data_IF_190490289427
#
_entry.id   IF_190490289427
#
_cell.length_a   1.000
_cell.length_b   1.000
_cell.length_c   1.000
_cell.angle_alpha   90.00
_cell.angle_beta   90.00
_cell.angle_gamma   90.00
#
_symmetry.space_group_name_H-M   'P 1'
#
loop_
_entity.id
_entity.type
_entity.pdbx_description
1 polymer ?
#
# COMPACT_ATOMS: atom_id res chain seq x y z
N UNK A 1 8.93 7.34 14.58
CA UNK A 1 8.43 5.96 14.49
C UNK A 1 7.00 5.82 14.30
N UNK A 2 6.23 4.99 13.13
CA UNK A 2 4.74 4.83 13.56
C UNK A 2 4.69 3.07 12.78
N UNK A 3 3.49 2.86 13.92
CA UNK A 3 3.16 1.04 13.49
C UNK A 3 1.91 1.28 13.09
N UNK A 4 1.28 0.87 12.04
CA UNK A 4 0.23 0.88 11.21
C UNK A 4 -0.03 -1.02 11.15
N UNK A 5 -1.07 -1.21 11.78
CA UNK A 5 -1.85 -2.74 11.73
C UNK A 5 -2.01 -2.72 10.25
N UNK A 6 -1.63 -3.70 9.70
CA UNK A 6 -1.84 -4.85 8.65
C UNK A 6 -3.03 -5.72 8.63
N UNK A 7 -3.95 -5.56 7.83
CA UNK A 7 -5.43 -5.96 7.95
C UNK A 7 -5.23 -6.96 6.49
N UNK A 8 -5.07 -8.43 6.64
CA UNK A 8 -5.39 -9.12 4.81
C UNK A 8 -6.03 -10.35 5.83
N UNK A 9 -7.22 -10.12 5.23
CA UNK A 9 -8.78 -11.01 5.46
C UNK A 9 -9.63 -10.95 4.07
N UNK A 10 -9.66 -12.02 4.06
CA UNK A 10 -10.97 -12.22 3.17
C UNK A 10 -12.30 -12.29 3.21
N UNK A 11 -13.26 -11.62 4.13
CA UNK A 11 -13.97 -11.55 4.57
C UNK A 11 -14.29 -10.06 4.92
N UNK A 12 -14.93 -9.41 4.84
CA UNK A 12 -15.61 -7.75 4.89
C UNK A 12 -15.76 -7.43 6.16
N UNK A 13 -16.73 -8.28 6.78
CA UNK A 13 -16.69 -8.71 8.23
C UNK A 13 -15.76 -8.47 9.21
N UNK A 14 -14.75 -9.41 9.02
CA UNK A 14 -13.53 -9.67 9.98
C UNK A 14 -12.58 -8.55 9.19
N UNK A 15 -12.64 -7.60 8.12
CA UNK A 15 -11.71 -6.64 8.25
C UNK A 15 -12.46 -5.57 9.29
N UNK A 16 -13.59 -4.98 9.03
CA UNK A 16 -14.24 -3.97 9.88
C UNK A 16 -13.69 -4.56 11.17
N UNK A 17 -13.83 -6.29 11.53
CA UNK A 17 -13.86 -6.25 13.04
C UNK A 17 -12.27 -5.47 13.71
N UNK A 18 -11.52 -6.18 12.84
CA UNK A 18 -10.14 -5.52 12.99
C UNK A 18 -9.72 -4.31 13.00
N UNK A 19 -10.27 -3.34 12.28
CA UNK A 19 -10.05 -1.51 12.07
C UNK A 19 -10.75 -1.45 13.31
N UNK A 20 -11.75 -1.89 14.12
CA UNK A 20 -12.44 -1.79 15.04
C UNK A 20 -11.56 -2.27 16.45
N UNK A 21 -10.73 -3.06 15.73
CA UNK A 21 -9.35 -3.33 17.32
C UNK A 21 -8.56 -2.12 16.71
N UNK A 22 -8.05 -2.49 15.54
CA UNK A 22 -6.69 -1.27 15.29
C UNK A 22 -7.19 0.48 16.06
N UNK A 23 -8.40 0.70 15.64
CA UNK A 23 -8.57 2.00 16.03
C UNK A 23 -8.85 2.10 17.79
N UNK A 24 -8.22 1.13 18.24
CA UNK A 24 -8.18 1.35 19.85
C UNK A 24 -6.93 2.36 20.38
N UNK A 25 -5.87 1.94 19.67
CA UNK A 25 -4.29 1.94 19.60
C UNK A 25 -3.16 2.83 18.47
N UNK A 26 -4.06 2.30 17.24
CA UNK A 26 -3.86 3.41 16.12
C UNK A 26 -4.54 4.33 15.38
N UNK A 27 -4.28 5.53 14.80
CA UNK A 27 -4.81 6.83 13.97
C UNK A 27 -4.52 6.10 12.54
N UNK A 28 -4.31 4.95 12.70
CA UNK A 28 -4.14 4.20 11.01
C UNK A 28 -3.77 2.79 10.50
N UNK A 29 -4.52 2.71 9.61
CA UNK A 29 -4.87 1.26 9.21
C UNK A 29 -4.19 0.80 7.99
N UNK A 30 -3.47 0.06 7.96
CA UNK A 30 -3.25 -0.93 6.37
C UNK A 30 -4.31 -1.79 5.50
N UNK A 31 -4.71 -2.05 4.91
CA UNK A 31 -5.30 -2.86 4.23
C UNK A 31 -5.03 -3.44 2.83
N UNK A 32 -4.30 -4.96 2.67
CA UNK A 32 -3.88 -5.90 1.70
C UNK A 32 -4.72 -6.10 0.50
N UNK A 33 -5.35 -5.26 -0.22
CA UNK A 33 -5.66 -6.38 -1.12
C UNK A 33 -5.06 -6.97 -2.27
N UNK A 34 -5.66 -8.33 -2.51
CA UNK A 34 -5.10 -9.22 -3.50
C UNK A 34 -6.07 -9.55 -4.29
N UNK A 35 -5.47 -9.73 -5.63
CA UNK A 35 -6.28 -10.40 -6.68
C UNK A 35 -6.16 -11.75 -7.04
N UNK A 36 -5.31 -12.20 -6.47
CA UNK A 36 -4.93 -13.67 -6.71
C UNK A 36 -4.04 -13.82 -8.02
N UNK A 37 -4.02 -12.60 -8.61
CA UNK A 37 -3.14 -12.39 -9.92
C UNK A 37 -1.82 -12.47 -9.68
N UNK A 38 -1.51 -11.00 -9.18
CA UNK A 38 -0.18 -10.37 -8.60
C UNK A 38 0.72 -11.44 -7.34
N UNK A 39 -0.50 -11.55 -6.56
CA UNK A 39 0.07 -12.82 -5.33
C UNK A 39 -1.06 -13.86 -5.55
N UNK A 40 -0.61 -15.14 -4.93
CA UNK A 40 -1.59 -16.36 -5.05
C UNK A 40 -2.43 -16.44 -4.24
N UNK A 41 -2.80 -15.66 -3.30
CA UNK A 41 -4.04 -15.20 -2.24
C UNK A 41 -4.87 -14.65 -3.08
N UNK A 42 -6.28 -14.74 -2.22
CA UNK A 42 -7.03 -13.36 -2.32
C UNK A 42 -7.52 -12.82 -1.33
N UNK A 43 -7.93 -11.49 -1.10
CA UNK A 43 -8.51 -10.92 0.07
C UNK A 43 -9.42 -10.65 -0.22
N UNK A 44 -10.33 -9.38 0.60
CA UNK A 44 -11.41 -8.77 0.48
C UNK A 44 -10.98 -8.00 -0.57
N UNK A 45 -11.92 -7.59 -1.18
CA UNK A 45 -11.42 -6.56 -2.76
C UNK A 45 -12.78 -5.66 -2.95
N UNK A 46 -13.85 -5.64 -1.72
CA UNK A 46 -14.80 -4.32 -2.68
C UNK A 46 -14.94 -3.37 -2.01
N UNK A 47 -14.26 -2.39 -3.31
CA UNK A 47 -14.29 -0.43 -2.56
C UNK A 47 -15.49 -0.10 -2.14
N UNK A 48 -16.96 -1.07 -2.68
CA UNK A 48 -18.07 -0.47 -3.11
C UNK A 48 -18.60 -0.47 -1.32
N UNK A 49 -18.48 -1.64 -0.63
CA UNK A 49 -18.62 -2.26 0.40
C UNK A 49 -17.63 -1.37 1.93
N UNK A 50 -16.38 -1.01 1.34
CA UNK A 50 -16.09 0.12 2.35
C UNK A 50 -16.36 1.48 2.30
N UNK A 51 -16.59 1.90 1.30
CA UNK A 51 -17.11 3.16 1.15
C UNK A 51 -18.84 3.47 1.99
N UNK A 52 -19.15 2.51 1.61
CA UNK A 52 -20.51 2.34 2.91
C UNK A 52 -20.26 2.48 3.97
N UNK A 53 -19.30 2.19 4.35
CA UNK A 53 -19.07 1.63 6.17
C UNK A 53 -17.83 3.23 6.87
N UNK A 54 -16.90 3.86 5.71
CA UNK A 54 -16.19 4.54 5.11
C UNK A 54 -16.42 5.27 6.49
N UNK A 55 -17.51 5.99 6.80
CA UNK A 55 -17.51 7.26 7.49
C UNK A 55 -18.07 6.95 8.97
N UNK A 56 -17.93 5.83 9.12
CA UNK A 56 -17.68 5.24 10.88
C UNK A 56 -16.48 5.36 10.92
N UNK A 57 -15.76 4.96 10.23
CA UNK A 57 -14.10 4.70 10.45
C UNK A 57 -13.44 6.10 11.26
N UNK A 58 -13.19 5.70 12.50
CA UNK A 58 -12.21 6.71 13.05
C UNK A 58 -10.96 7.03 12.50
N UNK A 59 -9.86 6.02 12.23
CA UNK A 59 -8.52 5.76 12.06
C UNK A 59 -8.49 6.00 10.08
N UNK A 60 -7.12 6.80 9.90
CA UNK A 60 -6.99 6.94 8.46
C UNK A 60 -6.91 5.67 7.86
N UNK A 61 -7.07 5.35 6.74
CA UNK A 61 -6.47 3.90 6.23
C UNK A 61 -5.57 4.47 4.91
N UNK A 62 -4.90 3.20 4.35
CA UNK A 62 -4.15 3.17 3.58
C UNK A 62 -4.62 1.68 2.65
N UNK A 63 -4.27 2.13 1.51
CA UNK A 63 -4.95 0.52 0.63
C UNK A 63 -3.56 0.05 0.04
N UNK A 64 -3.26 -1.14 0.53
CA UNK A 64 -1.97 -1.42 -0.33
C UNK A 64 -2.54 -2.28 -1.84
N UNK A 65 -2.27 -2.01 -2.98
CA UNK A 65 -3.10 -3.03 -4.19
C UNK A 65 -1.80 -4.14 -4.29
N UNK A 66 -1.83 -4.99 -4.17
CA UNK A 66 -1.39 -6.26 -4.80
C UNK A 66 -1.92 -6.91 -5.98
N UNK A 67 -2.15 -6.29 -6.95
CA UNK A 67 -2.79 -6.57 -8.22
C UNK A 67 -2.84 -5.98 -9.34
N UNK A 68 -2.78 -7.16 -10.48
CA UNK A 68 -2.16 -7.12 -11.47
C UNK A 68 -2.07 -5.57 -12.28
N UNK A 69 -3.57 -5.19 -11.90
CA UNK A 69 -3.86 -3.71 -13.24
C UNK A 69 -4.40 -3.03 -12.04
N UNK A 70 -2.98 -2.40 -11.32
CA UNK A 70 -3.98 -0.93 -10.79
C UNK A 70 -4.28 0.13 -11.17
N UNK A 71 -3.91 0.33 -12.24
CA UNK A 71 -4.80 1.51 -12.82
C UNK A 71 -6.52 1.66 -13.14
N UNK A 72 -6.31 0.15 -13.49
CA UNK A 72 -7.83 -0.52 -13.07
C UNK A 72 -8.91 0.24 -12.09
N UNK A 73 -8.53 -0.01 -11.28
CA UNK A 73 -9.18 -0.40 -9.79
C UNK A 73 -9.27 1.10 -8.37
N UNK A 74 -7.93 1.71 -8.76
CA UNK A 74 -7.13 2.73 -7.77
C UNK A 74 -8.28 3.66 -7.84
N UNK A 75 -9.39 4.30 -8.75
CA UNK A 75 -10.26 5.27 -8.46
C UNK A 75 -11.21 4.77 -7.58
N UNK A 76 -11.84 3.31 -7.63
CA UNK A 76 -13.00 3.35 -6.87
C UNK A 76 -12.21 3.29 -5.44
N UNK A 77 -10.68 2.38 -4.99
CA UNK A 77 -10.41 2.85 -3.96
C UNK A 77 -9.96 4.03 -3.29
N UNK A 78 -9.77 5.16 -4.19
CA UNK A 78 -9.74 6.23 -3.62
C UNK A 78 -10.52 6.69 -3.05
N UNK A 79 -12.23 6.77 -4.23
CA UNK A 79 -14.05 7.31 -3.63
C UNK A 79 -13.93 6.50 -2.44
N UNK A 80 -13.05 5.45 -1.92
CA UNK A 80 -13.72 4.90 -0.12
C UNK A 80 -13.20 6.18 0.59
N UNK A 81 -12.25 6.96 0.43
CA UNK A 81 -11.77 8.17 1.12
C UNK A 81 -10.61 7.58 1.90
N UNK A 82 -9.68 6.75 1.26
CA UNK A 82 -8.32 6.06 1.26
C UNK A 82 -7.32 7.57 1.39
N UNK A 83 -6.85 7.97 2.17
CA UNK A 83 -5.50 8.49 2.56
C UNK A 83 -4.53 8.71 1.59
N UNK A 84 -4.10 7.49 1.68
CA UNK A 84 -2.93 6.73 0.93
C UNK A 84 -3.36 5.36 -0.18
N UNK A 85 -3.00 5.60 -1.19
CA UNK A 85 -3.02 4.40 -1.64
C UNK A 85 -0.95 3.77 -2.64
N UNK A 86 -1.40 2.30 -2.13
CA UNK A 86 0.31 2.28 -2.28
C UNK A 86 0.21 0.86 -3.67
N UNK A 87 0.58 1.37 -4.48
CA UNK A 87 1.20 0.68 -6.10
C UNK A 87 2.24 -0.39 -6.07
N UNK A 88 2.25 -1.52 -6.32
CA UNK A 88 3.53 -2.00 -6.74
C UNK A 88 3.93 -1.67 -8.50
N UNK A 89 5.50 -1.44 -7.96
CA UNK A 89 6.31 -1.24 -9.14
C UNK A 89 6.34 -2.04 -9.83
N UNK A 90 6.44 -3.36 -9.77
CA UNK A 90 6.54 -4.87 -10.56
C UNK A 90 4.72 -5.10 -11.16
N UNK A 91 3.77 -4.57 -10.79
CA UNK A 91 2.61 -4.63 -11.30
C UNK A 91 2.27 -3.80 -12.44
N UNK A 92 3.26 -2.68 -12.07
CA UNK A 92 3.37 -1.36 -13.19
C UNK A 92 3.91 -1.55 -13.95
N UNK A 93 3.85 -2.14 -15.35
CA UNK A 93 4.43 -2.33 -16.44
C UNK A 93 4.59 -1.02 -17.28
N UNK A 94 4.20 0.02 -16.54
CA UNK A 94 3.98 1.86 -16.76
C UNK A 94 5.27 2.54 -17.07
N UNK A 95 5.38 2.70 -17.87
CA UNK A 95 6.52 3.94 -18.24
C UNK A 95 6.06 5.12 -17.38
N UNK A 96 7.39 5.85 -16.80
CA UNK A 96 7.16 6.58 -15.97
C UNK A 96 6.07 7.73 -15.82
N UNK A 97 5.42 8.25 -17.32
CA UNK A 97 4.56 8.96 -18.05
C UNK A 97 3.26 8.46 -17.66
N UNK A 98 3.12 6.94 -17.53
CA UNK A 98 1.76 6.60 -17.09
C UNK A 98 1.57 6.55 -15.89
N UNK A 99 3.02 6.38 -14.65
CA UNK A 99 2.74 6.25 -13.48
C UNK A 99 2.45 7.97 -13.11
N UNK A 100 2.62 9.07 -13.58
CA UNK A 100 2.33 10.20 -13.42
C UNK A 100 0.71 10.49 -13.65
N UNK A 101 0.24 10.02 -14.89
CA UNK A 101 -1.24 9.61 -15.20
C UNK A 101 -1.90 9.38 -14.13
N UNK A 102 -1.33 8.22 -12.98
CA UNK A 102 -1.85 7.80 -11.94
C UNK A 102 -2.11 8.73 -11.04
N UNK A 103 -1.25 9.17 -10.74
CA UNK A 103 -0.69 10.75 -10.06
C UNK A 103 -1.71 11.60 -9.74
N UNK A 104 -1.92 12.06 -11.37
CA UNK A 104 -3.08 13.09 -11.92
C UNK A 104 -4.42 12.81 -11.51
N UNK A 105 -4.96 11.22 -11.03
CA UNK A 105 -5.78 11.32 -11.02
C UNK A 105 -7.01 12.11 -10.00
N UNK A 106 -6.41 12.60 -9.28
CA UNK A 106 -6.82 14.00 -8.67
C UNK A 106 -7.62 15.31 -9.00
N UNK A 107 -7.61 15.45 -10.18
CA UNK A 107 -8.10 16.37 -11.08
C UNK A 107 -9.87 16.29 -11.19
N UNK A 108 -10.15 14.83 -10.94
CA UNK A 108 -11.63 14.80 -10.81
C UNK A 108 -12.41 14.46 -10.15
N UNK A 109 -12.18 15.41 -9.11
CA UNK A 109 -13.69 15.69 -7.96
C UNK A 109 -12.63 14.24 -6.81
N UNK A 110 -12.19 13.79 -6.79
CA UNK A 110 -11.84 12.70 -5.68
C UNK A 110 -11.43 13.35 -4.33
N UNK A 111 -11.34 12.25 -3.54
CA UNK A 111 -10.84 13.16 -2.56
C UNK A 111 -8.84 13.25 -2.79
N UNK A 112 -8.62 13.95 -1.26
CA UNK A 112 -7.03 14.25 -1.73
C UNK A 112 -6.59 13.13 -0.94
N UNK A 113 -5.95 12.22 -1.78
CA UNK A 113 -4.66 11.37 -1.22
C UNK A 113 -3.23 11.41 -1.61
N UNK A 114 -2.60 10.40 -1.16
CA UNK A 114 -1.31 10.18 -0.94
C UNK A 114 -1.11 8.88 -2.18
N UNK A 115 -0.08 8.66 -3.08
CA UNK A 115 0.16 7.40 -3.84
C UNK A 115 1.20 7.29 -3.76
N UNK A 116 1.46 6.14 -2.91
CA UNK A 116 3.25 5.39 -2.85
C UNK A 116 3.39 4.23 -3.94
N UNK A 117 4.81 3.99 -3.39
CA UNK A 117 5.24 2.60 -4.62
C UNK A 117 6.04 1.93 -3.59
N UNK A 118 5.18 0.74 -3.98
CA UNK A 118 5.70 -0.53 -3.37
C UNK A 118 6.88 -1.33 -4.05
N UNK A 119 7.77 -2.15 -3.52
CA UNK A 119 8.60 -2.92 -4.30
C UNK A 119 8.60 -4.42 -2.96
N UNK A 120 8.75 -5.37 -4.06
CA UNK A 120 9.19 -6.75 -3.83
C UNK A 120 10.44 -6.70 -2.99
N UNK A 121 11.03 -7.70 -2.17
CA UNK A 121 12.22 -8.33 -1.66
C UNK A 121 13.23 -8.25 -2.78
N UNK A 122 12.87 -9.00 -3.93
CA UNK A 122 14.05 -9.48 -4.79
C UNK A 122 14.17 -8.48 -5.41
N UNK A 123 12.95 -7.62 -5.85
CA UNK A 123 13.22 -6.22 -6.54
C UNK A 123 14.18 -4.82 -6.56
N UNK A 124 15.36 -4.79 -6.99
CA UNK A 124 16.34 -3.79 -7.47
C UNK A 124 15.95 -2.27 -6.31
N UNK A 125 16.19 -1.95 -5.27
CA UNK A 125 15.58 -0.22 -4.79
C UNK A 125 16.07 1.05 -6.00
N UNK A 126 17.03 0.21 -6.90
CA UNK A 126 17.36 1.58 -8.54
C UNK A 126 16.47 1.68 -9.47
N UNK A 127 15.43 0.68 -9.16
CA UNK A 127 14.15 1.08 -9.81
C UNK A 127 13.49 1.62 -9.49
N UNK A 128 13.18 2.36 -8.69
CA UNK A 128 12.56 3.04 -7.45
C UNK A 128 13.28 4.73 -8.07
N UNK A 129 14.36 4.44 -8.14
CA UNK A 129 14.93 6.12 -8.87
C UNK A 129 14.26 6.79 -9.72
N UNK A 130 13.74 6.16 -10.83
CA UNK A 130 13.29 7.15 -11.78
C UNK A 130 11.70 8.10 -11.48
N UNK A 131 11.04 7.44 -10.18
CA UNK A 131 10.31 7.78 -9.65
C UNK A 131 10.18 8.70 -8.13
N UNK A 132 11.40 8.88 -7.53
CA UNK A 132 11.74 9.28 -6.24
C UNK A 132 11.35 11.02 -6.34
N UNK A 133 11.64 11.40 -7.83
CA UNK A 133 11.38 12.83 -7.80
C UNK A 133 9.89 13.04 -7.52
N UNK A 134 9.14 12.54 -7.84
CA UNK A 134 7.33 12.02 -7.55
C UNK A 134 6.45 11.47 -6.85
N UNK A 135 7.39 10.58 -5.83
CA UNK A 135 6.32 10.02 -5.16
C UNK A 135 7.22 10.98 -3.45
N UNK A 136 6.57 10.84 -2.36
CA UNK A 136 7.21 11.01 -1.19
C UNK A 136 6.76 9.81 -0.26
N UNK A 137 6.63 8.55 -0.78
CA UNK A 137 6.40 7.61 0.21
C UNK A 137 6.66 6.27 -0.71
N UNK A 138 7.52 5.51 -0.08
CA UNK A 138 7.33 4.01 -0.69
C UNK A 138 7.44 3.44 0.57
N UNK A 139 6.77 1.92 -0.18
CA UNK A 139 6.93 0.41 0.88
C UNK A 139 7.94 -0.15 0.41
N UNK A 140 8.89 -0.98 1.24
CA UNK A 140 9.70 -2.29 1.23
C UNK A 140 9.16 -3.07 1.59
N UNK A 141 8.30 -4.11 1.15
CA UNK A 141 8.03 -5.44 1.26
C UNK A 141 9.45 -6.42 1.57
N UNK A 142 8.86 -6.55 3.11
CA UNK A 142 10.28 -7.09 3.75
C UNK A 142 9.59 -9.01 3.51
N UNK A 143 8.75 -9.19 2.87
CA UNK A 143 8.27 -11.00 2.76
C UNK A 143 7.41 -11.06 1.61
N UNK A 144 7.49 -12.17 0.97
CA UNK A 144 6.75 -12.01 -0.39
C UNK A 144 5.08 -11.59 -0.12
N UNK A 145 4.82 -10.84 -1.47
CA UNK A 145 3.46 -10.38 -1.91
C UNK A 145 2.61 -11.83 -1.42
N UNK A 146 1.18 -10.94 -0.63
CA UNK A 146 0.03 -11.94 -0.69
C UNK A 146 0.12 -12.02 0.77
N UNK A 147 1.25 -13.53 1.36
CA UNK A 147 0.57 -14.04 2.82
C UNK A 147 1.22 -13.23 3.89
N UNK A 148 0.14 -13.48 4.77
CA UNK A 148 0.95 -13.07 6.43
C UNK A 148 0.97 -13.56 6.95
N UNK A 149 2.09 -13.29 7.96
CA UNK A 149 2.36 -14.45 9.24
C UNK A 149 4.25 -15.11 8.26
N UNK A 150 4.29 -14.13 7.51
CA UNK A 150 5.95 -14.28 6.91
C UNK A 150 7.33 -13.98 7.26
N UNK A 151 8.12 -15.02 7.33
CA UNK A 151 9.41 -14.28 8.38
C UNK A 151 10.32 -12.69 7.46
N UNK A 152 10.81 -12.20 8.51
CA UNK A 152 11.38 -10.53 7.90
C UNK A 152 12.96 -10.88 7.34
N UNK A 153 12.93 -10.73 5.56
CA UNK A 153 13.86 -10.46 4.88
C UNK A 153 14.78 -9.44 5.53
N UNK A 154 15.75 -9.73 6.04
CA UNK A 154 16.92 -8.94 6.41
C UNK A 154 17.44 -8.14 5.11
N UNK A 155 17.94 -9.06 4.56
CA UNK A 155 17.93 -8.21 3.02
C UNK A 155 17.53 -7.14 2.25
N UNK A 156 16.22 -7.10 2.90
CA UNK A 156 15.63 -5.34 2.50
C UNK A 156 16.35 -4.01 3.02
N UNK A 157 16.99 -4.14 4.56
CA UNK A 157 18.09 -3.41 5.13
C UNK A 157 18.64 -2.49 4.40
N UNK A 158 19.45 -2.92 3.59
CA UNK A 158 20.28 -2.59 2.78
C UNK A 158 19.13 -1.38 1.75
N UNK A 159 18.22 -2.12 1.30
CA UNK A 159 17.49 -1.10 -0.06
C UNK A 159 16.45 0.04 1.56
N UNK A 160 16.67 0.28 2.50
CA UNK A 160 16.16 1.16 3.53
C UNK A 160 17.31 2.06 3.56
N UNK A 161 18.84 1.41 3.82
CA UNK A 161 19.73 2.51 3.96
C UNK A 161 19.89 3.32 2.53
N UNK A 162 19.87 2.75 1.41
CA UNK A 162 19.60 2.99 0.23
C UNK A 162 19.07 4.54 0.08
N UNK A 163 18.05 3.97 0.49
CA UNK A 163 16.49 5.26 0.58
C UNK A 163 17.23 6.31 1.02
N UNK A 164 17.49 6.02 2.16
CA UNK A 164 17.63 7.34 3.47
C UNK A 164 19.00 7.92 3.00
N UNK A 165 20.03 7.34 2.10
CA UNK A 165 20.92 7.99 2.40
C UNK A 165 21.18 8.83 0.88
N UNK A 166 20.39 8.57 0.14
CA UNK A 166 19.86 9.29 -1.52
C UNK A 166 18.63 9.86 -1.72
N UNK A 167 17.82 9.56 -0.93
CA UNK A 167 16.59 10.35 -1.11
C UNK A 167 15.90 10.49 0.69
N UNK A 168 16.42 11.59 1.40
CA UNK A 168 16.70 11.60 2.85
C UNK A 168 14.71 12.30 3.16
N UNK A 169 14.29 12.77 2.39
CA UNK A 169 12.87 13.51 2.13
C UNK A 169 11.70 12.53 2.11
N UNK A 170 12.15 11.25 1.55
CA UNK A 170 11.22 9.95 1.14
C UNK A 170 10.79 9.50 2.36
N UNK A 171 9.69 9.39 2.59
CA UNK A 171 8.75 8.64 3.83
C UNK A 171 9.22 7.06 2.98
N UNK A 172 9.74 6.46 4.05
CA UNK A 172 9.63 4.83 4.17
C UNK A 172 9.17 3.77 5.06
N UNK A 173 8.29 3.05 4.55
CA UNK A 173 7.78 2.08 5.19
C UNK A 173 8.20 0.88 4.92
N UNK A 174 7.71 -0.36 5.65
CA UNK A 174 8.85 -1.34 5.99
C UNK A 174 7.18 -2.27 6.36
N UNK A 175 6.82 -3.31 5.75
CA UNK A 175 5.99 -4.11 5.38
C UNK A 175 5.86 -5.79 5.14
N UNK A 176 5.47 -6.20 6.26
CA UNK A 176 5.75 -7.77 6.10
C UNK A 176 7.17 -7.98 7.14
N UNK A 177 6.13 -9.25 7.89
CA UNK A 177 7.00 -10.24 9.20
C UNK A 177 7.65 -9.19 9.98
N UNK A 178 7.37 -7.94 10.62
CA UNK A 178 7.73 -6.89 11.79
C UNK A 178 6.92 -7.56 12.82
N UNK A 179 7.97 -8.29 14.04
CA UNK A 179 7.92 -8.65 15.03
C UNK A 179 8.14 -7.57 16.19
N UNK A 180 8.01 -8.04 17.81
CA UNK A 180 8.19 -7.66 18.91
C UNK A 180 9.79 -8.44 19.08
#
# INVERSE_FOLDING_TARGET
MQVIPAINEVKFSEVLKKIGIAEVFSSWVHLDIVDGKFAPNITWNNPNELKAESYKLKANFEVHLMVETPAAVIKDWVSTGAKRVIVHLEAINIRKSDFLKLRNIWEVGLPKFEIGLAINPETPVEKLTPYLDSVKFVQILAVKPGLAGQQFDKKVLEKIKFLKKHYPDVMIEVDGGINL
#
